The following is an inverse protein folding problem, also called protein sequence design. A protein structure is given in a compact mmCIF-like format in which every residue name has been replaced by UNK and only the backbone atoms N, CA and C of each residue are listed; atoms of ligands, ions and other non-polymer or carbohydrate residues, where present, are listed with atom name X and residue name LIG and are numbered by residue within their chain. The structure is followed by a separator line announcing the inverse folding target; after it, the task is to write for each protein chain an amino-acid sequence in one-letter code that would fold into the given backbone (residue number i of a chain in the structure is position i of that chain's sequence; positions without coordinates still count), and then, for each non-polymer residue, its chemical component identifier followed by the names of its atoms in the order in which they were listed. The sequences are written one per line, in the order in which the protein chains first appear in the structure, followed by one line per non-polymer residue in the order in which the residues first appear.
data_IF_349908095113
#
_entry.id   IF_349908095113
#
_cell.length_a   1.000
_cell.length_b   1.000
_cell.length_c   1.000
_cell.angle_alpha   90.00
_cell.angle_beta   90.00
_cell.angle_gamma   90.00
#
_symmetry.space_group_name_H-M   'P 1'
#
loop_
_entity.id
_entity.type
_entity.pdbx_description
1 polymer ?
#
# COMPACT_ATOMS: atom_id res chain seq x y z
N UNK A 1 -53.86 43.34 56.62
CA UNK A 1 -53.06 41.72 56.83
C UNK A 1 -52.70 41.84 55.59
N UNK A 2 -51.26 42.29 55.01
CA UNK A 2 -50.48 41.78 53.58
C UNK A 2 -49.96 40.65 53.72
N UNK A 3 -50.17 39.53 52.67
CA UNK A 3 -49.20 38.19 52.22
C UNK A 3 -48.52 39.13 51.84
N UNK A 4 -47.01 37.99 51.80
CA UNK A 4 -45.93 37.96 51.39
C UNK A 4 -45.78 36.91 50.21
N UNK A 5 -45.69 36.82 49.20
CA UNK A 5 -45.20 35.96 48.55
C UNK A 5 -43.88 36.17 48.24
N UNK A 6 -43.10 35.17 48.86
CA UNK A 6 -41.93 34.47 48.49
C UNK A 6 -41.90 33.66 47.19
N UNK A 7 -41.22 34.22 45.73
CA UNK A 7 -41.01 33.56 44.77
C UNK A 7 -39.57 32.88 45.27
N UNK A 8 -39.21 32.32 45.15
CA UNK A 8 -38.40 31.27 45.10
C UNK A 8 -37.75 30.93 43.35
N UNK A 9 -36.22 31.40 42.88
CA UNK A 9 -35.70 30.99 41.94
C UNK A 9 -34.58 29.91 42.06
N UNK A 10 -35.70 28.80 41.25
CA UNK A 10 -34.50 28.34 40.82
C UNK A 10 -33.41 28.13 39.91
N UNK A 11 -32.72 28.14 40.35
CA UNK A 11 -31.65 28.04 39.29
C UNK A 11 -30.85 26.80 38.73
N UNK A 12 -31.34 26.67 37.72
CA UNK A 12 -31.15 25.23 36.97
C UNK A 12 -29.84 25.83 36.51
N UNK A 13 -28.89 24.62 36.96
CA UNK A 13 -27.12 24.67 36.64
C UNK A 13 -26.78 23.53 35.60
N UNK A 14 -27.25 24.22 33.85
CA UNK A 14 -27.09 23.44 33.38
C UNK A 14 -25.69 22.91 33.29
N UNK A 15 -25.66 21.45 33.06
CA UNK A 15 -24.00 20.79 33.37
C UNK A 15 -23.31 21.14 31.88
N UNK A 16 -22.51 21.80 32.37
CA UNK A 16 -21.44 21.78 31.68
C UNK A 16 -20.62 20.54 31.27
N UNK A 17 -20.73 20.50 29.72
CA UNK A 17 -20.36 19.20 28.91
C UNK A 17 -19.08 19.59 29.22
N UNK A 18 -17.70 18.45 29.51
CA UNK A 18 -16.46 19.40 29.28
C UNK A 18 -15.87 19.44 28.30
N UNK A 19 -15.67 20.77 27.59
CA UNK A 19 -15.13 20.67 25.96
C UNK A 19 -14.02 20.09 25.77
N UNK A 20 -14.29 19.45 24.64
CA UNK A 20 -12.90 18.00 24.48
C UNK A 20 -12.03 19.32 23.92
N UNK A 21 -10.83 19.60 24.68
CA UNK A 21 -9.55 20.23 24.29
C UNK A 21 -9.21 19.85 22.77
N UNK A 22 -9.54 20.55 21.92
CA UNK A 22 -8.79 20.07 20.51
C UNK A 22 -7.57 20.50 19.75
N UNK A 23 -6.97 19.20 19.49
CA UNK A 23 -5.95 18.93 18.92
C UNK A 23 -5.41 20.07 18.24
N UNK A 24 -4.51 21.17 18.69
CA UNK A 24 -3.73 22.12 17.78
C UNK A 24 -2.59 22.30 17.64
N UNK A 25 -1.81 23.12 16.33
CA UNK A 25 -0.22 22.87 15.97
C UNK A 25 0.08 24.39 16.47
N UNK A 26 0.78 24.27 17.26
CA UNK A 26 1.46 25.66 17.88
C UNK A 26 2.27 26.12 16.33
N UNK A 27 2.19 27.96 16.22
CA UNK A 27 2.62 28.65 15.39
C UNK A 27 3.69 28.95 15.22
N UNK A 28 4.92 28.37 16.17
CA UNK A 28 6.20 28.14 15.63
C UNK A 28 6.19 26.29 15.19
N UNK A 29 5.74 25.71 15.24
CA UNK A 29 5.84 24.47 14.69
C UNK A 29 5.22 24.69 12.96
N UNK A 30 4.29 25.89 13.20
CA UNK A 30 4.33 25.92 11.46
C UNK A 30 5.18 26.78 10.77
N UNK A 31 5.39 27.60 11.33
CA UNK A 31 6.77 28.39 10.56
C UNK A 31 7.84 27.75 10.53
N UNK A 32 8.66 26.81 11.30
CA UNK A 32 9.25 25.73 11.09
C UNK A 32 8.98 24.45 10.06
N UNK A 33 7.39 24.48 10.27
CA UNK A 33 7.39 23.34 8.99
C UNK A 33 7.27 23.91 7.61
N UNK A 34 7.14 25.17 7.07
CA UNK A 34 7.32 26.36 6.13
C UNK A 34 8.99 26.27 5.57
N UNK A 35 9.67 26.36 6.61
CA UNK A 35 10.89 26.07 6.48
C UNK A 35 11.62 24.57 6.12
N UNK A 36 11.26 23.57 6.43
CA UNK A 36 10.90 22.29 6.22
C UNK A 36 10.74 21.81 4.71
N UNK A 37 9.72 22.34 4.61
CA UNK A 37 8.93 22.18 2.85
C UNK A 37 9.81 22.78 2.20
N UNK A 38 10.54 24.14 2.34
CA UNK A 38 11.59 24.32 0.94
C UNK A 38 12.83 23.51 1.10
N UNK A 39 13.33 23.28 2.80
CA UNK A 39 14.36 22.35 2.17
C UNK A 39 14.18 21.05 1.88
N UNK A 40 12.98 19.94 1.87
CA UNK A 40 13.08 19.27 1.32
C UNK A 40 12.42 19.22 -0.32
N UNK A 41 11.86 20.34 -0.63
CA UNK A 41 11.84 20.55 -1.83
C UNK A 41 12.96 20.61 -3.15
N UNK A 42 14.09 20.97 -1.93
CA UNK A 42 15.52 21.27 -2.82
C UNK A 42 16.64 20.46 -2.01
N UNK A 43 15.97 19.06 -1.55
CA UNK A 43 16.72 17.69 -1.01
C UNK A 43 16.61 16.99 -1.74
N UNK A 44 17.87 16.33 -2.42
CA UNK A 44 17.82 14.95 -2.72
C UNK A 44 17.75 13.77 -1.99
N UNK A 45 17.93 13.36 -1.04
CA UNK A 45 17.83 12.44 -0.46
C UNK A 45 16.86 11.43 -0.59
N UNK A 46 15.65 11.54 -1.15
CA UNK A 46 14.87 10.34 -1.56
C UNK A 46 14.91 10.00 -2.19
N UNK A 47 15.60 10.97 -3.58
CA UNK A 47 15.85 10.11 -5.11
C UNK A 47 16.89 9.35 -4.81
N UNK A 48 18.08 9.46 -3.86
CA UNK A 48 19.36 9.02 -3.62
C UNK A 48 19.05 7.58 -3.21
N UNK A 49 17.85 7.46 -1.81
CA UNK A 49 17.86 6.17 -1.28
C UNK A 49 17.09 5.36 -2.22
N UNK A 50 15.61 5.90 -3.10
CA UNK A 50 15.05 5.50 -3.94
C UNK A 50 16.00 4.53 -5.08
N UNK A 51 17.17 5.60 -5.71
CA UNK A 51 18.19 4.75 -6.14
C UNK A 51 18.94 3.57 -5.83
N UNK A 52 19.49 4.20 -4.55
CA UNK A 52 20.48 3.07 -4.03
C UNK A 52 19.17 1.39 -4.23
N UNK A 53 18.53 2.16 -3.57
CA UNK A 53 18.11 0.55 -2.85
C UNK A 53 17.47 -0.31 -4.48
N UNK A 54 17.28 0.42 -5.81
CA UNK A 54 16.34 -0.01 -6.86
C UNK A 54 18.00 -0.56 -8.03
N UNK A 55 19.10 0.18 -7.42
CA UNK A 55 20.31 0.02 -8.42
C UNK A 55 20.90 -1.12 -7.52
N UNK A 56 21.04 -1.38 -6.42
CA UNK A 56 22.62 -1.85 -5.49
C UNK A 56 21.50 -3.45 -5.24
N UNK A 57 20.04 -3.52 -4.82
CA UNK A 57 19.42 -4.50 -4.73
C UNK A 57 18.61 -4.93 -5.82
N UNK A 58 17.96 -3.91 -6.26
CA UNK A 58 16.75 -4.77 -7.57
C UNK A 58 16.09 -5.20 -6.86
N UNK A 59 15.19 -5.84 -7.87
CA UNK A 59 14.09 -6.89 -8.14
C UNK A 59 13.96 -7.82 -6.21
N UNK A 60 13.36 -7.55 -5.61
CA UNK A 60 13.44 -8.21 -4.20
C UNK A 60 12.36 -9.04 -3.36
N UNK A 61 11.64 -10.16 -4.47
CA UNK A 61 10.34 -10.57 -3.35
C UNK A 61 10.46 -11.26 -2.14
N UNK A 62 9.82 -10.70 -1.60
CA UNK A 62 9.72 -11.43 -0.12
C UNK A 62 10.17 -13.00 0.15
N UNK A 63 11.09 -12.63 1.09
CA UNK A 63 11.74 -14.51 1.08
C UNK A 63 13.04 -14.90 0.34
N UNK A 64 13.38 -13.76 -0.69
CA UNK A 64 14.23 -13.97 -1.83
C UNK A 64 15.74 -13.55 -0.83
N UNK A 65 17.05 -13.89 -1.31
CA UNK A 65 18.23 -13.54 -1.50
C UNK A 65 18.64 -11.78 -1.15
N UNK A 66 17.78 -11.06 -2.18
CA UNK A 66 17.75 -9.79 -2.66
C UNK A 66 16.77 -9.34 -1.22
N UNK A 67 15.34 -10.16 -0.82
CA UNK A 67 14.67 -9.46 0.14
C UNK A 67 15.76 -9.24 1.54
N UNK A 68 16.67 -10.40 1.76
CA UNK A 68 17.87 -10.68 3.12
C UNK A 68 18.44 -9.10 2.93
N UNK A 69 19.15 -9.29 1.52
CA UNK A 69 20.16 -8.04 1.18
C UNK A 69 19.64 -6.86 1.98
N UNK A 70 18.21 -6.53 0.96
CA UNK A 70 16.97 -5.05 1.32
C UNK A 70 16.96 -4.86 2.71
N UNK A 71 16.59 -6.01 3.36
CA UNK A 71 16.66 -5.78 5.14
C UNK A 71 17.93 -5.00 5.76
N UNK A 72 19.01 -5.54 5.00
CA UNK A 72 20.63 -5.29 5.62
C UNK A 72 20.83 -3.66 5.05
N UNK A 73 20.48 -3.57 4.09
CA UNK A 73 20.73 -2.27 3.06
C UNK A 73 19.92 -1.23 4.11
N UNK A 74 18.36 -1.47 4.36
CA UNK A 74 17.71 -0.35 4.97
C UNK A 74 17.96 -0.24 6.34
N UNK A 75 18.22 -0.88 7.27
CA UNK A 75 19.34 -1.17 8.54
C UNK A 75 20.34 -0.13 7.88
N UNK A 76 21.12 -0.52 7.63
CA UNK A 76 22.41 0.52 7.37
C UNK A 76 22.49 1.78 6.95
N UNK A 77 21.08 1.82 6.27
CA UNK A 77 20.94 3.48 5.51
C UNK A 77 19.69 4.52 6.51
N UNK A 78 19.78 3.68 7.32
CA UNK A 78 18.85 4.38 8.76
C UNK A 78 19.79 5.32 9.56
N UNK A 79 20.70 3.68 9.81
CA UNK A 79 21.79 4.57 10.65
C UNK A 79 22.84 5.33 9.76
N UNK A 80 22.39 5.37 8.88
CA UNK A 80 23.91 6.39 8.17
C UNK A 80 23.01 7.84 7.83
N UNK A 81 21.38 8.00 7.88
CA UNK A 81 20.61 8.69 7.76
C UNK A 81 20.70 9.39 9.25
N UNK A 82 21.61 9.26 10.31
CA UNK A 82 21.11 9.68 11.23
C UNK A 82 20.21 9.50 12.25
N UNK A 83 18.90 8.49 12.59
CA UNK A 83 17.99 7.89 13.13
C UNK A 83 18.70 7.45 14.41
N UNK A 84 18.02 8.12 15.33
CA UNK A 84 18.31 7.49 16.87
C UNK A 84 18.43 6.28 17.31
N UNK A 85 17.52 5.37 17.23
CA UNK A 85 17.49 4.19 16.66
C UNK A 85 16.83 3.47 15.61
N UNK A 86 17.46 2.30 15.39
CA UNK A 86 17.22 1.63 14.56
C UNK A 86 17.61 0.28 14.58
N UNK A 87 16.25 -1.04 14.82
CA UNK A 87 16.02 -1.93 15.03
C UNK A 87 15.09 -2.86 13.93
N UNK A 88 15.02 -4.35 14.00
CA UNK A 88 14.50 -4.95 13.36
C UNK A 88 13.05 -6.05 13.87
N UNK A 89 12.27 -6.34 13.24
CA UNK A 89 11.68 -7.01 14.01
C UNK A 89 11.34 -7.98 13.15
N UNK A 90 11.06 -9.43 13.50
CA UNK A 90 11.05 -10.79 12.12
C UNK A 90 9.67 -10.52 11.91
N UNK A 91 8.89 -11.03 10.86
CA UNK A 91 7.95 -11.41 9.97
C UNK A 91 8.20 -12.22 9.26
N UNK A 92 7.18 -13.63 9.90
CA UNK A 92 7.53 -15.01 9.05
C UNK A 92 6.13 -15.74 8.44
N UNK A 93 6.20 -15.89 6.99
CA UNK A 93 5.05 -15.95 6.01
C UNK A 93 6.04 -17.20 5.13
N UNK A 94 4.70 -17.79 4.27
CA UNK A 94 5.15 -18.59 3.29
C UNK A 94 5.55 -18.09 2.12
N UNK A 95 6.50 -18.76 1.74
CA UNK A 95 7.44 -18.22 0.50
C UNK A 95 6.87 -19.15 -0.24
N UNK A 96 7.03 -18.17 -1.57
CA UNK A 96 6.46 -18.20 -3.33
C UNK A 96 7.59 -17.79 -4.47
N UNK A 97 7.88 -18.76 -5.15
CA UNK A 97 8.99 -18.67 -6.10
C UNK A 97 8.37 -18.33 -7.29
N UNK A 98 8.53 -17.84 -8.62
CA UNK A 98 8.88 -17.98 -10.03
C UNK A 98 10.20 -18.07 -10.46
N UNK A 99 10.28 -18.89 -11.21
CA UNK A 99 11.57 -19.69 -11.71
C UNK A 99 11.60 -19.58 -13.56
N UNK A 100 10.00 -20.07 -14.37
CA UNK A 100 10.29 -19.85 -15.47
C UNK A 100 8.34 -19.89 -16.12
N UNK A 101 8.20 -19.39 -17.03
CA UNK A 101 6.95 -19.07 -17.63
C UNK A 101 6.92 -19.07 -19.29
N UNK A 102 5.93 -19.77 -19.33
CA UNK A 102 6.03 -19.81 -20.91
C UNK A 102 4.44 -20.06 -21.26
N UNK A 103 3.49 -19.36 -22.32
CA UNK A 103 2.19 -19.54 -23.01
C UNK A 103 2.18 -19.31 -24.84
N UNK A 104 1.51 -20.00 -25.22
CA UNK A 104 1.59 -20.16 -26.79
C UNK A 104 0.15 -20.54 -26.81
N UNK A 105 -0.31 -19.97 -28.22
CA UNK A 105 -1.61 -20.58 -29.05
C UNK A 105 -1.07 -21.78 -29.49
N UNK A 106 -1.72 -22.52 -30.11
CA UNK A 106 -1.65 -23.98 -30.29
C UNK A 106 -2.42 -23.73 -31.51
N UNK A 107 -2.30 -24.82 -32.49
CA UNK A 107 -2.70 -25.13 -33.97
C UNK A 107 -2.22 -24.06 -35.07
N UNK A 108 -3.37 -23.95 -35.81
CA UNK A 108 -2.81 -23.01 -37.34
C UNK A 108 -2.18 -21.60 -37.08
N UNK A 109 -2.86 -21.14 -36.08
CA UNK A 109 -2.12 -19.77 -35.59
C UNK A 109 -1.38 -19.70 -34.33
N UNK A 110 -0.52 -20.98 -34.33
CA UNK A 110 0.38 -20.84 -33.51
C UNK A 110 1.25 -19.80 -33.30
N UNK A 111 1.74 -19.26 -32.12
CA UNK A 111 2.59 -17.62 -31.67
C UNK A 111 2.48 -17.93 -30.19
N UNK A 112 3.48 -16.93 -29.82
CA UNK A 112 3.86 -17.35 -28.39
C UNK A 112 3.02 -15.74 -27.73
N UNK A 113 2.57 -16.48 -26.28
CA UNK A 113 1.91 -14.81 -25.74
C UNK A 113 2.92 -14.46 -24.50
N UNK A 114 3.11 -13.39 -24.25
CA UNK A 114 3.76 -13.15 -22.99
C UNK A 114 2.76 -13.36 -21.84
N UNK A 115 3.15 -13.88 -20.86
CA UNK A 115 2.27 -13.73 -19.71
C UNK A 115 3.40 -13.71 -18.86
N UNK A 116 3.08 -13.30 -17.34
CA UNK A 116 3.21 -13.55 -15.75
C UNK A 116 2.34 -14.65 -15.22
N UNK A 117 3.38 -15.62 -14.15
CA UNK A 117 2.68 -16.43 -13.24
C UNK A 117 1.71 -15.27 -12.56
N UNK A 118 0.75 -15.82 -12.03
CA UNK A 118 0.23 -14.73 -10.41
C UNK A 118 0.36 -15.77 -9.64
N UNK A 119 1.17 -14.19 -8.33
CA UNK A 119 1.74 -14.71 -7.16
C UNK A 119 0.62 -16.00 -6.37
N UNK A 120 1.27 -16.56 -5.80
CA UNK A 120 0.47 -17.57 -5.06
C UNK A 120 0.43 -19.19 -6.40
N UNK A 121 0.20 -18.88 -7.48
CA UNK A 121 -0.07 -19.94 -8.72
C UNK A 121 0.48 -21.06 -8.17
N UNK A 122 0.05 -22.07 -8.34
CA UNK A 122 1.07 -23.27 -8.51
C UNK A 122 1.50 -23.72 -10.06
N UNK A 123 2.95 -24.08 -9.70
CA UNK A 123 3.41 -24.48 -11.06
C UNK A 123 2.72 -25.68 -12.31
N UNK A 124 3.39 -25.71 -13.04
CA UNK A 124 2.58 -26.73 -14.29
C UNK A 124 2.10 -26.66 -15.69
N UNK A 125 1.84 -27.70 -15.96
CA UNK A 125 1.30 -27.51 -17.66
C UNK A 125 0.01 -27.76 -18.07
N UNK A 126 -0.96 -26.90 -18.36
CA UNK A 126 -1.96 -27.16 -18.93
C UNK A 126 -2.22 -26.55 -20.47
N UNK A 127 -3.28 -27.10 -21.31
CA UNK A 127 -3.32 -26.89 -22.33
C UNK A 127 -5.13 -27.35 -22.70
N UNK A 128 -5.53 -26.10 -23.28
CA UNK A 128 -6.99 -26.22 -23.30
C UNK A 128 -7.69 -25.34 -24.33
N UNK A 129 -8.97 -25.80 -24.68
CA UNK A 129 -9.65 -24.32 -25.42
C UNK A 129 -9.86 -23.30 -24.72
N UNK A 130 -10.11 -21.79 -24.68
CA UNK A 130 -10.09 -20.49 -23.98
C UNK A 130 -11.58 -20.53 -24.31
N UNK A 131 -12.35 -20.37 -23.00
CA UNK A 131 -13.43 -19.81 -22.83
C UNK A 131 -12.84 -18.21 -22.17
N UNK A 132 -13.58 -17.10 -22.88
CA UNK A 132 -13.34 -15.49 -22.49
C UNK A 132 -14.61 -14.86 -21.91
N UNK A 133 -14.46 -14.26 -21.08
CA UNK A 133 -15.44 -13.55 -20.16
C UNK A 133 -14.99 -12.21 -20.08
N UNK A 134 -16.33 -10.95 -20.18
CA UNK A 134 -15.47 -9.53 -20.04
C UNK A 134 -15.52 -9.41 -18.93
N UNK A 135 -16.05 -9.87 -17.82
CA UNK A 135 -15.45 -9.31 -16.52
C UNK A 135 -15.86 -10.62 -15.55
N UNK A 136 -14.91 -10.59 -14.31
CA UNK A 136 -15.60 -11.65 -12.85
C UNK A 136 -16.96 -12.14 -12.94
N UNK A 137 -17.85 -11.19 -13.08
CA UNK A 137 -19.22 -11.43 -12.59
C UNK A 137 -19.64 -12.54 -14.01
N UNK A 138 -19.42 -12.24 -15.38
CA UNK A 138 -19.56 -12.94 -16.14
C UNK A 138 -19.09 -14.73 -16.06
N UNK A 139 -18.01 -14.71 -15.45
CA UNK A 139 -17.36 -15.88 -15.27
C UNK A 139 -17.64 -16.22 -13.95
N UNK A 140 -18.74 -15.65 -12.93
CA UNK A 140 -18.94 -16.47 -11.72
C UNK A 140 -20.80 -17.02 -12.17
N UNK A 141 -21.15 -16.49 -12.90
CA UNK A 141 -22.84 -16.47 -13.28
C UNK A 141 -22.56 -17.77 -14.69
N UNK A 142 -21.36 -18.12 -15.06
CA UNK A 142 -21.25 -19.16 -15.90
C UNK A 142 -21.96 -20.55 -15.18
N UNK A 143 -22.19 -21.14 -16.32
CA UNK A 143 -23.03 -22.65 -15.68
C UNK A 143 -21.52 -23.91 -14.96
N UNK A 144 -22.31 -24.55 -14.17
CA UNK A 144 -21.18 -25.36 -13.15
C UNK A 144 -20.81 -26.35 -14.67
N UNK A 145 -19.78 -27.00 -14.19
CA UNK A 145 -19.17 -27.35 -15.56
C UNK A 145 -18.42 -27.04 -16.60
N UNK A 146 -19.17 -25.72 -17.23
CA UNK A 146 -18.85 -25.24 -18.69
C UNK A 146 -17.60 -25.23 -18.86
N UNK A 147 -16.76 -25.24 -17.75
CA UNK A 147 -15.14 -24.99 -18.01
C UNK A 147 -14.54 -26.18 -18.29
N UNK A 148 -15.18 -27.41 -18.34
CA UNK A 148 -14.67 -28.67 -17.80
C UNK A 148 -13.42 -29.17 -18.79
N UNK A 149 -12.37 -29.37 -18.53
CA UNK A 149 -10.95 -28.98 -19.77
C UNK A 149 -10.67 -27.89 -20.46
N UNK A 150 -11.30 -26.50 -19.76
CA UNK A 150 -10.96 -25.59 -20.33
C UNK A 150 -9.91 -24.52 -19.57
N UNK A 151 -9.89 -23.83 -20.36
CA UNK A 151 -8.70 -22.41 -19.53
C UNK A 151 -9.65 -21.04 -19.59
N UNK A 152 -10.05 -20.74 -18.57
CA UNK A 152 -10.77 -19.45 -18.30
C UNK A 152 -10.10 -18.05 -18.94
N UNK A 153 -10.08 -17.35 -19.44
CA UNK A 153 -9.71 -16.00 -19.68
C UNK A 153 -10.82 -14.78 -19.31
N UNK A 154 -10.34 -14.03 -18.31
CA UNK A 154 -10.96 -12.93 -18.33
C UNK A 154 -10.26 -11.53 -18.65
N UNK A 155 -11.42 -10.99 -19.41
CA UNK A 155 -10.64 -9.75 -20.38
C UNK A 155 -11.43 -8.53 -20.17
N UNK A 156 -11.08 -8.44 -18.61
CA UNK A 156 -11.58 -7.45 -18.14
C UNK A 156 -10.38 -6.13 -18.33
N UNK A 157 -10.87 -4.85 -19.27
CA UNK A 157 -9.93 -3.72 -19.48
C UNK A 157 -10.12 -2.27 -18.43
N UNK A 158 -8.97 -2.34 -17.31
CA UNK A 158 -8.80 -1.55 -16.42
C UNK A 158 -9.22 0.07 -17.18
N UNK A 159 -9.42 0.96 -16.91
CA UNK A 159 -9.50 2.36 -17.03
C UNK A 159 -8.33 3.15 -16.19
N UNK A 160 -7.89 4.00 -16.51
CA UNK A 160 -7.07 4.67 -15.61
C UNK A 160 -7.77 5.87 -15.18
N UNK A 161 -7.48 6.16 -14.09
CA UNK A 161 -7.57 7.58 -13.32
C UNK A 161 -6.50 7.83 -12.38
N UNK A 162 -6.41 9.08 -11.83
CA UNK A 162 -5.96 10.03 -11.14
C UNK A 162 -5.55 9.18 -9.51
N UNK A 163 -7.14 8.68 -9.14
CA UNK A 163 -7.23 7.69 -7.81
C UNK A 163 -6.93 6.58 -7.90
N UNK A 164 -7.09 5.73 -8.98
CA UNK A 164 -6.86 4.28 -9.27
C UNK A 164 -7.62 3.44 -9.07
N UNK A 165 -9.04 3.92 -8.59
CA UNK A 165 -9.76 3.68 -8.26
C UNK A 165 -10.60 2.12 -9.04
N UNK A 166 -10.39 1.60 -10.43
CA UNK A 166 -10.74 0.82 -11.32
C UNK A 166 -9.61 -0.42 -10.46
N UNK A 167 -8.73 -0.11 -9.99
CA UNK A 167 -7.95 -1.38 -9.48
C UNK A 167 -8.36 -2.40 -8.79
N UNK A 168 -9.36 -1.96 -7.68
CA UNK A 168 -10.73 -2.44 -7.50
C UNK A 168 -11.05 -3.91 -7.94
N UNK A 169 -11.41 -3.54 -9.13
CA UNK A 169 -11.98 -4.61 -10.49
C UNK A 169 -10.45 -5.35 -10.73
N UNK A 170 -9.90 -4.36 -11.26
CA UNK A 170 -8.75 -5.76 -11.79
C UNK A 170 -7.88 -6.62 -10.67
N UNK A 171 -7.91 -6.39 -9.22
CA UNK A 171 -7.35 -6.78 -8.58
C UNK A 171 -8.34 -8.06 -8.14
N UNK A 172 -9.61 -7.51 -7.72
CA UNK A 172 -10.46 -8.51 -7.96
C UNK A 172 -10.44 -9.89 -8.55
N UNK A 173 -10.45 -9.61 -9.77
CA UNK A 173 -9.97 -10.28 -11.03
C UNK A 173 -9.13 -11.68 -10.76
N UNK A 174 -7.54 -10.60 -10.56
CA UNK A 174 -6.76 -11.11 -10.18
C UNK A 174 -7.02 -12.40 -8.90
N UNK A 175 -7.48 -11.63 -7.48
CA UNK A 175 -7.32 -12.60 -6.40
C UNK A 175 -8.68 -14.01 -6.53
N UNK A 176 -9.94 -13.22 -7.35
CA UNK A 176 -10.84 -14.64 -6.91
C UNK A 176 -10.65 -15.01 -8.40
N UNK A 177 -10.65 -14.29 -9.47
CA UNK A 177 -11.04 -15.22 -10.87
C UNK A 177 -10.08 -16.71 -10.90
N UNK A 178 -9.14 -17.19 -10.54
CA UNK A 178 -8.86 -18.70 -10.49
C UNK A 178 -9.83 -19.15 -9.62
N UNK A 179 -9.83 -19.04 -8.39
CA UNK A 179 -11.04 -20.02 -7.58
C UNK A 179 -12.39 -20.11 -8.18
N UNK A 180 -12.75 -18.85 -8.83
CA UNK A 180 -14.61 -18.96 -9.78
C UNK A 180 -13.81 -19.98 -10.83
N UNK A 181 -13.46 -19.93 -11.64
CA UNK A 181 -12.87 -20.60 -12.69
C UNK A 181 -12.81 -22.25 -12.66
N UNK A 182 -11.95 -22.27 -11.17
CA UNK A 182 -11.93 -23.50 -11.12
C UNK A 182 -13.72 -24.22 -10.51
N UNK A 183 -14.14 -23.22 -9.72
CA UNK A 183 -15.76 -24.00 -9.76
C UNK A 183 -16.54 -24.34 -10.78
N UNK A 184 -16.07 -23.81 -11.82
CA UNK A 184 -16.59 -23.87 -13.24
C UNK A 184 -15.91 -24.93 -14.38
N UNK A 185 -15.09 -25.35 -13.55
CA UNK A 185 -14.24 -26.94 -13.66
C UNK A 185 -13.58 -26.41 -14.86
N UNK A 186 -12.85 -25.59 -14.50
CA UNK A 186 -11.18 -24.94 -15.17
C UNK A 186 -10.10 -25.29 -14.88
N UNK A 187 -8.79 -25.89 -16.30
CA UNK A 187 -7.62 -26.54 -15.71
C UNK A 187 -6.79 -25.39 -15.79
N UNK A 188 -6.92 -24.03 -15.92
CA UNK A 188 -6.23 -23.46 -16.02
C UNK A 188 -7.02 -21.54 -16.33
N UNK A 189 -6.11 -20.70 -15.71
CA UNK A 189 -6.88 -19.24 -15.67
C UNK A 189 -5.57 -18.14 -16.20
N UNK A 190 -6.22 -17.00 -17.28
CA UNK A 190 -5.64 -16.35 -17.71
C UNK A 190 -6.69 -15.36 -17.37
N UNK A 191 -5.76 -13.66 -17.12
CA UNK A 191 -6.75 -12.66 -17.35
C UNK A 191 -5.76 -11.87 -17.81
N UNK A 192 -6.56 -10.92 -18.83
CA UNK A 192 -6.18 -9.74 -18.80
C UNK A 192 -5.06 -8.88 -17.70
N UNK A 193 -3.47 -8.93 -17.87
CA UNK A 193 -3.27 -7.78 -17.19
C UNK A 193 -4.30 -6.58 -16.67
N UNK A 194 -3.55 -6.49 -14.92
CA UNK A 194 -4.65 -5.55 -13.97
C UNK A 194 -3.68 -4.23 -14.01
N UNK A 195 -4.01 -3.51 -15.45
CA UNK A 195 -3.30 -2.37 -15.82
C UNK A 195 -3.93 -1.44 -16.78
N UNK A 196 -3.18 -0.36 -17.07
CA UNK A 196 -3.88 0.59 -17.88
C UNK A 196 -2.87 0.28 -19.25
N UNK A 197 -1.86 0.01 -19.24
CA UNK A 197 -0.90 0.34 -20.03
C UNK A 197 -0.99 0.02 -21.34
N UNK A 198 -0.60 0.11 -22.41
CA UNK A 198 -0.44 -0.81 -24.20
C UNK A 198 1.15 -1.41 -23.73
N UNK A 199 1.73 -1.84 -23.03
CA UNK A 199 3.11 -2.52 -23.50
C UNK A 199 2.80 -3.84 -23.13
N UNK A 200 3.98 -4.55 -23.32
CA UNK A 200 3.90 -5.69 -23.87
C UNK A 200 4.84 -6.30 -22.69
N UNK A 201 4.42 -5.59 -21.63
CA UNK A 201 5.01 -6.44 -20.38
C UNK A 201 3.51 -6.54 -19.57
N UNK A 202 3.45 -8.35 -19.05
CA UNK A 202 2.37 -8.43 -18.28
C UNK A 202 2.57 -7.87 -16.68
N UNK A 203 1.42 -7.36 -15.68
CA UNK A 203 1.18 -7.21 -14.05
C UNK A 203 0.89 -8.68 -13.72
N UNK A 204 2.34 -8.78 -12.47
CA UNK A 204 1.66 -9.77 -11.87
C UNK A 204 0.58 -9.28 -10.54
N UNK A 205 1.12 -10.38 -9.36
CA UNK A 205 0.26 -9.99 -8.45
C UNK A 205 -0.31 -11.08 -7.52
N UNK A 206 -0.97 -10.74 -6.22
CA UNK A 206 -0.82 -12.28 -5.51
C UNK A 206 -2.57 -12.58 -5.68
N UNK A 207 -2.46 -13.84 -6.12
CA UNK A 207 -3.91 -14.90 -6.02
C UNK A 207 -4.09 -15.33 -4.80
N UNK A 208 -5.27 -16.18 -4.20
CA UNK A 208 -5.66 -16.79 -3.29
C UNK A 208 -6.68 -17.88 -4.03
N UNK A 209 -6.74 -18.78 -3.58
CA UNK A 209 -7.32 -20.05 -3.91
C UNK A 209 -8.08 -20.62 -2.99
N UNK A 210 -9.42 -20.58 -2.81
CA UNK A 210 -10.39 -20.53 -1.72
C UNK A 210 -10.07 -21.83 -1.38
N UNK A 211 -10.41 -22.34 0.12
CA UNK A 211 -9.85 -23.51 0.65
C UNK A 211 -10.91 -24.66 -0.10
N UNK A 212 -10.05 -25.66 0.21
CA UNK A 212 -11.04 -27.24 -0.91
C UNK A 212 -10.85 -27.13 -2.10
N UNK A 213 -10.43 -26.19 -2.34
CA UNK A 213 -10.14 -26.38 -3.78
C UNK A 213 -8.78 -26.80 -4.61
N UNK A 214 -8.62 -27.83 -5.34
CA UNK A 214 -7.37 -27.57 -6.18
C UNK A 214 -6.83 -26.50 -6.96
N UNK A 215 -5.81 -25.67 -6.62
CA UNK A 215 -5.26 -25.08 -7.44
C UNK A 215 -4.86 -25.51 -8.57
N UNK A 216 -4.80 -24.60 -10.12
CA UNK A 216 -4.66 -24.87 -11.13
C UNK A 216 -3.55 -23.53 -11.34
N UNK A 217 -3.00 -23.94 -12.81
CA UNK A 217 -1.97 -22.86 -13.30
C UNK A 217 -2.46 -21.05 -13.95
N UNK A 218 -2.29 -20.09 -12.93
CA UNK A 218 -2.67 -19.11 -13.21
C UNK A 218 -2.22 -18.02 -13.68
N UNK A 219 -2.27 -17.47 -14.62
CA UNK A 219 -1.40 -16.01 -15.35
C UNK A 219 -1.83 -14.89 -15.94
N UNK A 220 -1.36 -13.62 -15.42
CA UNK A 220 -1.72 -12.38 -16.14
C UNK A 220 -0.90 -12.27 -17.72
N UNK A 221 -1.77 -12.68 -18.85
CA UNK A 221 -1.30 -12.03 -20.00
C UNK A 221 -1.37 -9.83 -20.27
N UNK A 222 0.14 -10.06 -21.13
CA UNK A 222 0.35 -8.67 -21.52
C UNK A 222 -0.93 -8.32 -22.30
N UNK A 223 -1.05 -6.64 -22.01
CA UNK A 223 -2.63 -5.61 -22.67
C UNK A 223 -2.81 -6.58 -24.24
N UNK A 224 -1.46 -6.34 -24.76
CA UNK A 224 -1.00 -6.80 -26.14
C UNK A 224 -1.54 -8.00 -26.47
N UNK A 225 -1.22 -8.84 -25.96
CA UNK A 225 -1.53 -10.49 -26.06
C UNK A 225 -2.74 -10.92 -25.64
N UNK A 226 -3.09 -10.14 -24.91
CA UNK A 226 -4.88 -10.39 -24.36
C UNK A 226 -5.62 -9.86 -25.72
N UNK A 227 -5.40 -9.16 -26.23
CA UNK A 227 -5.95 -8.26 -27.10
C UNK A 227 -5.71 -8.74 -28.59
N UNK A 228 -4.80 -9.50 -28.42
CA UNK A 228 -4.46 -10.71 -29.47
C UNK A 228 -5.46 -12.25 -29.60
N UNK A 229 -5.56 -12.76 -28.08
CA UNK A 229 -6.20 -13.90 -27.71
C UNK A 229 -7.71 -13.96 -27.72
N UNK A 230 -7.99 -12.46 -27.59
CA UNK A 230 -9.43 -12.14 -27.65
C UNK A 230 -9.87 -12.30 -29.41
N UNK A 231 -9.29 -11.59 -30.30
CA UNK A 231 -9.37 -11.77 -31.35
C UNK A 231 -9.65 -13.22 -32.11
N UNK A 232 -8.55 -13.96 -31.47
CA UNK A 232 -8.73 -15.43 -32.08
C UNK A 232 -9.85 -15.88 -31.42
N UNK A 233 -9.74 -15.63 -30.17
CA UNK A 233 -11.62 -16.32 -29.72
C UNK A 233 -12.55 -15.98 -30.48
N UNK A 234 -12.86 -14.70 -30.87
CA UNK A 234 -13.78 -14.20 -31.56
C UNK A 234 -13.95 -15.05 -32.89
N UNK A 235 -12.82 -15.23 -33.87
CA UNK A 235 -12.52 -15.91 -34.89
C UNK A 235 -13.29 -17.18 -35.30
N UNK A 236 -12.97 -18.01 -33.85
CA UNK A 236 -13.26 -19.57 -33.55
C UNK A 236 -12.63 -20.45 -32.37
N UNK A 237 -13.26 -21.61 -32.26
CA UNK A 237 -12.33 -22.62 -31.07
C UNK A 237 -10.88 -22.21 -31.32
N UNK A 238 -10.31 -21.51 -30.42
CA UNK A 238 -8.73 -20.95 -29.68
C UNK A 238 -8.00 -22.30 -28.15
N UNK A 239 -7.39 -22.85 -28.97
CA UNK A 239 -6.89 -23.75 -27.78
C UNK A 239 -5.16 -22.72 -27.41
N UNK A 240 -4.41 -22.44 -26.39
CA UNK A 240 -3.39 -22.28 -25.79
C UNK A 240 -2.86 -23.39 -24.72
N UNK A 241 -1.62 -23.42 -24.68
CA UNK A 241 -0.68 -23.75 -23.51
C UNK A 241 -0.41 -22.81 -22.71
N UNK A 242 -0.04 -22.85 -20.99
CA UNK A 242 0.60 -22.27 -20.28
C UNK A 242 1.53 -23.44 -19.43
N UNK A 243 2.86 -22.96 -19.03
CA UNK A 243 3.65 -23.79 -18.38
C UNK A 243 4.41 -22.81 -17.59
N UNK A 244 4.05 -23.02 -16.66
CA UNK A 244 4.84 -22.15 -15.26
C UNK A 244 5.82 -22.95 -14.42
N UNK A 245 6.85 -22.87 -13.95
CA UNK A 245 7.47 -23.55 -13.27
C UNK A 245 7.52 -22.19 -11.99
N UNK A 246 6.58 -21.80 -10.74
CA UNK A 246 6.39 -21.39 -9.74
C UNK A 246 5.55 -22.17 -8.95
N UNK A 247 5.81 -21.80 -7.49
CA UNK A 247 5.16 -22.67 -6.48
C UNK A 247 5.90 -22.19 -5.07
N UNK A 248 4.83 -22.33 -4.06
CA UNK A 248 4.98 -22.17 -2.62
C UNK A 248 6.49 -23.65 -2.12
N UNK A 249 7.10 -22.52 -1.64
CA UNK A 249 8.47 -23.04 -1.08
C UNK A 249 9.03 -22.99 0.30
N UNK A 250 7.71 -23.92 1.03
CA UNK A 250 7.96 -23.57 2.48
C UNK A 250 7.59 -22.06 3.08
N UNK A 251 8.00 -22.05 4.27
CA UNK A 251 8.32 -20.89 5.21
C UNK A 251 9.74 -19.88 4.94
N UNK A 252 9.21 -18.62 5.07
CA UNK A 252 10.80 -17.40 5.18
C UNK A 252 10.29 -16.63 6.22
N UNK A 253 11.54 -16.28 6.49
CA UNK A 253 11.53 -15.05 7.79
C UNK A 253 12.17 -13.79 6.86
N UNK A 254 11.48 -12.66 6.89
CA UNK A 254 11.44 -11.33 6.89
C UNK A 254 11.89 -10.27 7.70
N UNK A 255 12.01 -9.12 7.51
CA UNK A 255 11.92 -8.19 8.70
C UNK A 255 11.74 -6.95 8.29
N UNK A 256 10.65 -6.47 9.33
CA UNK A 256 10.38 -4.72 9.35
C UNK A 256 11.64 -4.15 10.15
N UNK A 257 11.54 -3.42 8.95
CA UNK A 257 13.63 -2.12 9.21
C UNK A 257 13.05 -0.92 9.79
N UNK A 258 12.74 -0.61 11.15
CA UNK A 258 12.46 0.44 11.92
C UNK A 258 13.67 1.18 12.34
N UNK A 259 13.30 2.36 11.87
CA UNK A 259 14.13 4.01 12.50
C UNK A 259 13.32 4.81 13.30
N UNK A 260 13.87 5.56 14.28
CA UNK A 260 12.90 6.46 14.76
C UNK A 260 14.11 7.79 15.43
N UNK A 261 13.33 9.10 14.91
CA UNK A 261 13.87 9.92 15.52
C UNK A 261 12.96 10.11 16.65
N UNK A 262 13.70 10.25 17.69
CA UNK A 262 13.38 10.03 19.35
C UNK A 262 12.56 11.76 19.72
N UNK A 263 11.29 11.56 20.11
CA UNK A 263 10.61 12.93 20.71
C UNK A 263 11.09 13.74 21.78
N UNK A 264 11.54 14.89 22.35
CA UNK A 264 11.65 15.48 23.20
C UNK A 264 11.23 15.61 24.26
N UNK A 265 9.69 15.31 24.06
CA UNK A 265 8.87 15.81 25.53
C UNK A 265 8.29 14.42 25.35
N UNK A 266 7.43 13.81 24.52
CA UNK A 266 6.81 12.57 24.86
C UNK A 266 7.55 11.25 23.55
N UNK A 267 8.78 10.51 23.99
CA UNK A 267 8.95 9.31 23.27
C UNK A 267 8.68 8.11 23.71
N UNK A 268 7.40 8.01 23.79
CA UNK A 268 6.51 7.07 23.90
C UNK A 268 5.57 7.44 22.62
N UNK A 269 5.13 8.36 22.82
CA UNK A 269 4.57 8.69 21.05
C UNK A 269 4.19 8.79 20.40
N UNK A 270 4.01 8.28 19.20
CA UNK A 270 4.59 8.16 17.68
C UNK A 270 3.67 8.28 16.70
N UNK A 271 4.71 8.98 15.76
CA UNK A 271 3.90 9.31 14.40
C UNK A 271 4.66 8.30 13.55
N UNK A 272 3.47 7.45 12.87
CA UNK A 272 4.36 6.74 12.11
C UNK A 272 4.20 6.82 10.72
N UNK A 273 5.20 6.86 9.53
CA UNK A 273 5.33 6.88 8.28
C UNK A 273 5.81 5.75 7.71
N UNK A 274 5.71 5.23 6.44
CA UNK A 274 6.55 4.13 6.02
C UNK A 274 5.90 4.16 4.67
N UNK A 275 6.24 3.02 4.28
CA UNK A 275 6.51 2.21 2.71
C UNK A 275 6.91 0.46 2.96
N UNK A 276 6.45 -0.08 1.98
CA UNK A 276 7.26 -1.67 1.55
C UNK A 276 8.55 -1.51 0.80
N UNK A 277 8.93 -2.44 1.66
CA UNK A 277 10.60 -2.86 1.51
C UNK A 277 10.64 -4.06 0.15
N UNK A 278 9.92 -5.13 0.37
CA UNK A 278 9.55 -5.96 -0.59
C UNK A 278 8.95 -5.19 -1.86
N UNK A 279 9.43 -5.90 -3.07
CA UNK A 279 9.11 -5.71 -4.35
C UNK A 279 8.37 -7.24 -5.22
N UNK A 280 7.39 -7.06 -6.16
CA UNK A 280 7.31 -7.80 -7.11
C UNK A 280 9.21 -8.32 -8.01
N UNK A 281 9.36 -9.50 -8.74
CA UNK A 281 10.59 -9.68 -8.98
C UNK A 281 10.50 -9.55 -10.68
N UNK A 282 9.71 -8.79 -11.10
CA UNK A 282 9.74 -8.55 -12.55
C UNK A 282 10.50 -7.36 -12.87
N UNK A 283 10.09 -6.16 -11.91
CA UNK A 283 11.08 -5.11 -12.21
C UNK A 283 11.86 -4.63 -11.25
N UNK A 284 12.65 -3.51 -10.53
CA UNK A 284 13.39 -3.10 -10.32
C UNK A 284 12.36 -2.64 -8.63
N UNK A 285 11.31 -2.35 -8.66
CA UNK A 285 10.45 -2.01 -7.66
C UNK A 285 10.65 -0.44 -7.76
N UNK A 286 10.80 0.38 -8.21
CA UNK A 286 10.70 1.52 -8.17
C UNK A 286 9.89 2.57 -7.62
N UNK A 287 8.62 2.71 -8.35
CA UNK A 287 7.58 2.75 -7.90
C UNK A 287 6.56 1.93 -7.12
N UNK A 288 7.01 1.01 -7.54
CA UNK A 288 6.58 -0.31 -5.76
C UNK A 288 7.50 -0.90 -5.08
N UNK A 289 8.14 -0.33 -3.99
CA UNK A 289 7.85 0.62 -3.25
C UNK A 289 8.95 1.66 -2.84
N UNK A 290 9.66 1.03 -3.50
CA UNK A 290 11.55 2.05 -3.27
C UNK A 290 11.12 3.56 -3.32
N UNK A 291 10.65 3.86 -3.88
CA UNK A 291 9.87 5.59 -3.78
C UNK A 291 9.28 5.70 -2.66
N UNK A 292 8.39 5.36 -2.07
CA UNK A 292 7.65 5.03 -0.38
C UNK A 292 8.99 5.20 0.19
N UNK A 293 10.03 3.82 0.27
CA UNK A 293 10.69 3.67 1.51
C UNK A 293 11.62 4.84 1.12
N UNK A 294 12.05 5.69 -0.19
CA UNK A 294 12.75 6.85 0.03
C UNK A 294 12.37 7.96 0.66
N UNK A 295 11.18 8.21 -0.18
CA UNK A 295 10.08 9.11 0.91
C UNK A 295 10.06 9.66 2.01
N UNK A 296 9.64 8.34 2.68
CA UNK A 296 9.43 8.78 4.37
C UNK A 296 10.97 8.20 4.86
N UNK A 297 12.22 7.76 4.91
CA UNK A 297 13.04 7.73 5.11
C UNK A 297 14.01 9.14 5.28
N UNK A 298 13.88 10.01 4.11
CA UNK A 298 14.38 11.56 3.55
C UNK A 298 13.13 12.22 4.59
N UNK A 299 11.78 11.63 4.69
CA UNK A 299 11.38 12.86 5.84
C UNK A 299 11.78 12.63 6.88
N UNK A 300 12.03 11.40 7.66
CA UNK A 300 12.47 11.79 8.77
C UNK A 300 13.94 12.19 9.04
N UNK A 301 15.19 11.99 8.23
CA UNK A 301 16.21 12.21 8.22
C UNK A 301 15.80 13.68 8.18
N UNK A 302 15.23 14.37 7.31
CA UNK A 302 15.51 15.61 7.28
C UNK A 302 14.62 16.98 8.77
N UNK A 303 13.65 15.62 9.56
CA UNK A 303 13.65 16.00 10.53
C UNK A 303 14.45 16.05 11.89
N UNK A 304 15.18 15.07 11.63
CA UNK A 304 16.41 14.90 12.34
C UNK A 304 17.60 15.75 12.92
N UNK A 305 17.43 16.25 11.47
CA UNK A 305 18.78 17.29 11.51
C UNK A 305 18.18 18.71 11.71
N UNK A 306 17.24 18.59 12.36
CA UNK A 306 16.52 20.03 13.33
C UNK A 306 17.40 20.39 14.37
N UNK A 307 17.52 21.20 14.88
CA UNK A 307 18.66 21.76 16.05
C UNK A 307 17.72 21.33 17.23
N UNK A 308 16.59 21.00 17.60
CA UNK A 308 15.54 20.87 18.65
C UNK A 308 14.61 18.91 17.93
N UNK A 309 14.90 17.66 18.35
CA UNK A 309 14.32 17.00 18.32
C UNK A 309 12.47 17.42 18.50
N UNK A 310 11.78 16.48 17.58
CA UNK A 310 10.28 16.74 17.23
C UNK A 310 9.29 16.31 18.85
N UNK A 311 8.27 16.89 19.61
CA UNK A 311 7.51 16.93 20.37
C UNK A 311 7.59 14.98 20.66
N UNK A 312 6.98 14.60 19.77
CA UNK A 312 6.67 13.06 19.73
C UNK A 312 8.10 12.53 18.74
N UNK A 313 8.29 11.15 18.72
CA UNK A 313 8.70 10.25 18.36
C UNK A 313 7.68 10.37 16.91
N UNK A 314 8.51 10.38 16.11
CA UNK A 314 8.86 10.23 14.15
C UNK A 314 8.99 8.54 14.15
N UNK A 315 8.32 7.86 13.53
CA UNK A 315 9.11 6.02 13.80
C UNK A 315 8.85 6.21 12.07
N UNK A 316 9.95 5.75 11.52
CA UNK A 316 9.70 5.21 10.18
C UNK A 316 9.54 3.64 9.59
N UNK A 317 9.16 3.07 8.93
CA UNK A 317 9.26 1.73 8.85
C UNK A 317 8.84 1.19 7.51
N UNK A 318 9.85 0.34 7.00
CA UNK A 318 10.29 -0.28 6.55
C UNK A 318 9.44 -1.36 6.31
N UNK A 319 8.28 -1.35 5.89
CA UNK A 319 7.70 -2.78 6.31
C UNK A 319 7.91 -4.13 5.11
N UNK A 320 7.71 -5.44 5.58
CA UNK A 320 8.17 -6.36 5.46
C UNK A 320 7.00 -7.41 4.39
N UNK A 321 7.42 -7.68 3.51
CA UNK A 321 5.87 -8.22 2.59
C UNK A 321 4.93 -8.24 2.53
N UNK A 322 4.72 -6.51 1.57
CA UNK A 322 3.21 -5.79 1.94
C UNK A 322 2.83 -6.73 0.65
N UNK A 323 3.47 -7.06 -0.21
CA UNK A 323 2.76 -7.97 -1.76
C UNK A 323 2.21 -9.15 -1.92
N UNK A 324 2.68 -10.18 -0.87
CA UNK A 324 2.03 -10.83 -1.12
C UNK A 324 0.72 -11.51 0.32
N UNK A 325 0.25 -10.18 1.09
CA UNK A 325 -0.29 -10.18 1.70
C UNK A 325 -0.40 -9.09 3.37
N UNK A 326 0.03 -8.03 3.36
CA UNK A 326 0.56 -7.23 4.07
C UNK A 326 1.09 -8.21 5.24
N UNK A 327 2.36 -8.91 5.13
CA UNK A 327 2.43 -9.67 6.33
C UNK A 327 2.78 -8.84 7.47
N UNK A 328 4.19 -7.80 7.10
CA UNK A 328 4.86 -6.80 7.81
C UNK A 328 4.11 -5.65 8.45
N UNK A 329 2.60 -5.06 7.67
CA UNK A 329 2.10 -4.56 8.58
C UNK A 329 0.95 -5.05 9.69
N UNK A 330 0.56 -6.52 9.34
CA UNK A 330 0.03 -6.88 10.34
C UNK A 330 0.76 -7.61 11.62
N UNK A 331 2.18 -8.28 11.24
CA UNK A 331 3.17 -8.44 12.75
C UNK A 331 2.90 -7.04 13.23
N UNK A 332 3.37 -5.16 12.45
CA UNK A 332 3.78 -4.36 13.43
C UNK A 332 2.08 -4.25 14.06
N UNK A 333 0.94 -4.41 13.55
CA UNK A 333 -0.08 -3.70 14.53
C UNK A 333 -0.66 -5.32 15.77
N UNK A 334 0.48 -6.22 15.50
CA UNK A 334 0.09 -7.70 16.47
C UNK A 334 1.24 -6.97 17.40
N UNK A 335 2.04 -6.61 17.06
CA UNK A 335 3.61 -6.19 17.96
C UNK A 335 3.60 -4.96 18.87
N UNK A 336 2.70 -3.81 17.76
CA UNK A 336 1.94 -2.25 18.73
C UNK A 336 0.62 -2.27 19.15
N UNK A 337 -0.48 -2.76 18.38
CA UNK A 337 -1.62 -2.65 18.76
C UNK A 337 -2.11 -3.46 19.42
N UNK A 338 -1.79 -3.58 20.79
CA UNK A 338 -1.90 -5.18 21.67
C UNK A 338 -3.49 -4.48 22.70
N UNK A 339 -3.52 -3.32 22.85
CA UNK A 339 -4.45 -3.00 24.16
C UNK A 339 -4.56 -0.97 23.77
N UNK A 340 -5.06 -0.14 24.67
CA UNK A 340 -5.59 0.93 24.48
C UNK A 340 -4.28 1.89 24.70
N UNK A 341 -3.06 1.24 25.66
CA UNK A 341 -2.18 1.89 26.15
C UNK A 341 -1.64 1.83 24.35
N UNK A 342 -1.14 0.74 24.47
CA UNK A 342 -0.22 0.66 22.72
C UNK A 342 -1.16 1.61 21.90
N UNK A 343 -2.83 1.81 22.13
CA UNK A 343 -2.98 2.52 21.05
C UNK A 343 -3.54 3.99 21.05
N UNK A 344 -2.89 4.27 22.29
CA UNK A 344 -2.42 6.04 23.10
C UNK A 344 -1.67 6.44 22.80
N UNK A 345 -0.51 5.34 22.40
CA UNK A 345 0.72 6.39 21.55
C UNK A 345 0.95 6.11 20.23
N UNK A 346 0.37 5.43 19.66
CA UNK A 346 0.30 5.20 18.04
C UNK A 346 -0.83 6.20 17.87
N UNK A 347 -0.32 7.52 17.93
CA UNK A 347 -0.73 9.11 17.29
C UNK A 347 -1.70 9.19 15.90
N UNK A 348 -1.22 9.01 14.98
CA UNK A 348 -1.43 8.87 13.43
C UNK A 348 -0.17 8.01 12.90
N UNK A 349 -0.52 7.38 11.50
CA UNK A 349 0.09 6.68 11.07
C UNK A 349 -0.24 6.94 9.37
N UNK A 350 0.84 6.70 8.76
CA UNK A 350 0.49 7.56 6.76
C UNK A 350 1.76 6.51 6.09
N UNK A 351 1.21 6.51 5.15
CA UNK A 351 1.78 4.91 3.89
C UNK A 351 2.02 5.75 2.85
N UNK A 352 3.56 5.81 2.37
CA UNK A 352 3.76 6.58 0.69
C UNK A 352 3.68 5.20 -0.06
N UNK A 353 2.56 4.34 -0.75
CA UNK A 353 2.53 2.88 -1.52
C UNK A 353 1.71 3.47 -2.77
N UNK A 354 2.05 4.35 -3.49
CA UNK A 354 1.24 4.39 -4.49
C UNK A 354 1.88 5.60 -5.68
N UNK A 355 3.18 4.93 -5.86
CA UNK A 355 4.09 5.52 -6.62
C UNK A 355 5.03 6.68 -5.91
N UNK A 356 5.03 7.78 -7.45
CA UNK A 356 6.22 8.75 -6.80
C UNK A 356 5.32 10.37 -7.45
N UNK A 357 3.88 10.10 -8.35
CA UNK A 357 3.62 11.05 -8.66
C UNK A 357 3.12 12.22 -7.82
N UNK A 358 2.58 13.49 -7.87
CA UNK A 358 2.64 14.21 -6.98
C UNK A 358 1.70 14.03 -6.00
N UNK A 359 1.82 14.20 -5.17
CA UNK A 359 0.66 14.55 -4.14
C UNK A 359 -0.30 15.40 -4.49
N UNK A 360 -1.45 15.26 -4.34
CA UNK A 360 -2.63 16.25 -4.79
C UNK A 360 -3.84 16.44 -3.47
N UNK A 361 -4.20 15.44 -2.66
CA UNK A 361 -4.94 15.70 -1.94
C UNK A 361 -4.59 15.07 -0.03
N UNK A 362 -5.43 15.89 0.49
CA UNK A 362 -4.67 15.25 2.01
C UNK A 362 -6.13 15.36 2.89
N UNK A 363 -6.13 14.08 3.56
CA UNK A 363 -7.11 14.16 4.44
C UNK A 363 -6.86 13.17 5.93
N UNK A 364 -7.36 12.90 6.95
CA UNK A 364 -7.23 12.10 7.92
C UNK A 364 -8.20 11.64 8.15
N UNK A 365 -8.34 10.00 9.09
CA UNK A 365 -9.27 9.68 9.38
C UNK A 365 -8.95 8.96 10.92
N UNK A 366 -9.83 8.84 12.35
CA UNK A 366 -9.69 7.82 13.03
C UNK A 366 -10.82 7.94 13.65
N UNK A 367 -11.04 6.97 14.98
CA UNK A 367 -11.92 6.09 15.63
C UNK A 367 -13.08 7.51 16.26
N UNK A 368 -11.98 8.94 16.77
CA UNK A 368 -12.54 9.83 17.03
C UNK A 368 -12.22 11.43 16.02
N UNK A 369 -12.26 11.46 15.05
CA UNK A 369 -11.91 12.99 14.46
C UNK A 369 -12.54 13.89 14.80
N UNK A 370 -13.29 14.07 15.29
CA UNK A 370 -13.63 15.48 16.42
C UNK A 370 -12.11 16.04 16.76
N UNK A 371 -11.61 15.52 17.56
CA UNK A 371 -10.37 15.61 18.68
C UNK A 371 -9.32 16.03 17.54
N UNK A 372 -9.33 15.92 16.43
CA UNK A 372 -7.94 16.18 15.51
C UNK A 372 -8.26 17.31 14.40
N UNK A 373 -9.79 17.75 14.84
CA UNK A 373 -9.96 18.52 13.40
C UNK A 373 -9.05 19.44 13.29
N UNK A 374 -9.14 20.86 14.53
CA UNK A 374 -8.34 21.84 13.97
C UNK A 374 -6.69 21.45 13.39
N UNK A 375 -5.99 20.68 14.02
CA UNK A 375 -4.61 19.95 13.65
C UNK A 375 -5.12 19.45 12.50
N UNK A 376 -5.80 19.00 11.95
CA UNK A 376 -5.61 18.70 10.47
C UNK A 376 -5.64 19.66 9.55
N UNK A 377 -7.07 20.12 10.19
CA UNK A 377 -7.12 21.69 8.89
C UNK A 377 -6.14 22.56 8.99
N UNK A 378 -4.99 22.51 10.29
CA UNK A 378 -3.68 23.63 10.11
C UNK A 378 -2.69 22.46 8.86
N UNK A 379 -2.57 21.34 8.95
CA UNK A 379 -1.57 20.52 8.81
C UNK A 379 -1.73 20.94 7.09
N UNK A 380 -3.28 20.12 6.78
CA UNK A 380 -3.85 21.13 5.37
C UNK A 380 -3.67 22.41 4.83
N UNK A 381 -4.05 23.42 5.45
CA UNK A 381 -2.81 24.77 5.35
C UNK A 381 -1.60 24.84 5.00
N UNK A 382 -0.93 24.29 5.92
CA UNK A 382 0.66 23.62 5.51
C UNK A 382 0.85 23.09 4.39
N UNK A 383 0.67 22.11 3.82
CA UNK A 383 0.41 21.78 2.71
C UNK A 383 -0.23 22.24 1.55
N UNK A 384 -0.79 23.11 1.61
CA UNK A 384 -1.25 23.91 -0.02
C UNK A 384 -0.46 24.79 -0.57
N UNK A 385 0.49 24.77 0.03
CA UNK A 385 1.36 25.76 -0.88
C UNK A 385 1.98 24.42 -1.63
N UNK A 386 2.33 23.35 -1.77
CA UNK A 386 2.07 22.14 -2.35
C UNK A 386 1.43 21.90 -3.55
N UNK A 387 0.38 22.06 -3.50
CA UNK A 387 -0.62 21.95 -4.59
C UNK A 387 -1.48 20.54 -3.90
N UNK A 388 -1.03 20.77 -2.65
CA UNK A 388 -2.33 19.33 -2.22
C UNK A 388 -3.25 20.17 -1.27
N UNK A 389 -4.42 19.69 -2.15
CA UNK A 389 -6.52 20.09 -1.37
C UNK A 389 -6.55 18.93 -0.25
N UNK A 390 -7.30 19.89 1.12
CA UNK A 390 -7.84 19.19 2.41
C UNK A 390 -8.71 18.14 1.57
N UNK A 391 -9.39 17.22 1.67
CA UNK A 391 -10.43 16.48 0.90
C UNK A 391 -10.84 15.47 1.92
N UNK A 392 -11.88 15.91 2.76
CA UNK A 392 -12.52 15.98 4.24
C UNK A 392 -13.28 14.17 3.55
N UNK A 393 -13.20 13.40 4.05
CA UNK A 393 -13.65 11.87 4.26
C UNK A 393 -13.11 11.09 2.75
N UNK A 394 -12.52 11.36 2.27
CA UNK A 394 -11.99 10.83 1.22
C UNK A 394 -10.54 9.86 1.86
N UNK A 395 -10.15 8.99 1.07
CA UNK A 395 -9.00 7.77 1.20
C UNK A 395 -8.94 7.08 2.18
N UNK A 396 -7.89 6.69 2.53
CA UNK A 396 -7.52 5.52 3.76
C UNK A 396 -6.37 5.27 4.60
N UNK A 397 -5.63 4.50 4.80
CA UNK A 397 -4.80 4.57 5.57
C UNK A 397 -3.25 3.83 5.05
N UNK A 398 -3.85 3.51 3.60
CA UNK A 398 -2.67 2.79 3.06
C UNK A 398 -2.48 1.10 2.97
N UNK A 399 -1.86 0.19 2.64
CA UNK A 399 -1.99 -1.02 3.06
C UNK A 399 -1.68 -1.55 4.34
N UNK A 400 0.00 -1.35 4.45
CA UNK A 400 0.97 -1.62 5.89
C UNK A 400 -0.07 -0.82 6.92
N UNK A 401 -0.07 0.25 6.99
CA UNK A 401 -1.07 0.80 8.20
C UNK A 401 -2.89 0.30 8.43
N UNK A 402 -3.20 -0.32 7.24
CA UNK A 402 -4.69 -0.59 7.55
C UNK A 402 -4.81 -1.80 8.27
N UNK A 403 -3.73 -2.32 8.84
CA UNK A 403 -3.61 -3.67 10.21
C UNK A 403 -4.18 -2.98 11.42
N UNK A 404 -3.38 -1.92 11.74
CA UNK A 404 -2.89 -1.31 12.62
C UNK A 404 -4.21 0.17 12.95
N UNK A 405 -4.47 0.70 11.89
CA UNK A 405 -5.40 1.56 11.97
C UNK A 405 -6.95 0.46 12.03
N UNK A 406 -7.38 -0.92 11.56
CA UNK A 406 -8.49 -1.15 12.05
C UNK A 406 -8.30 -1.60 13.42
N UNK A 407 -7.29 -1.72 13.91
CA UNK A 407 -7.33 -1.67 16.25
C UNK A 407 -7.58 -0.28 16.81
N UNK A 408 -7.77 0.43 15.41
CA UNK A 408 -8.39 1.91 15.61
C UNK A 408 -7.16 2.92 16.14
N UNK A 409 -6.02 2.92 15.47
CA UNK A 409 -5.14 3.90 15.05
C UNK A 409 -5.39 5.08 13.92
N UNK A 410 -5.65 6.58 14.23
CA UNK A 410 -5.88 7.03 13.24
C UNK A 410 -4.50 7.38 12.32
N UNK A 411 -4.90 7.44 11.45
CA UNK A 411 -4.21 7.89 9.82
C UNK A 411 -4.28 8.74 8.81
N UNK A 412 -3.18 9.02 8.19
CA UNK A 412 -3.93 10.47 7.44
C UNK A 412 -3.24 9.53 5.51
N UNK A 413 -4.10 10.08 5.25
CA UNK A 413 -3.91 10.09 3.35
C UNK A 413 -3.34 11.22 2.57
N UNK A 414 -2.06 10.79 1.76
CA UNK A 414 -1.49 11.95 1.03
C UNK A 414 -1.97 11.16 -0.26
N UNK A 415 -2.44 11.61 -0.60
CA UNK A 415 -2.91 11.03 -2.47
C UNK A 415 -2.03 11.50 -3.63
N UNK A 416 -0.82 10.69 -3.94
CA UNK A 416 -0.27 10.31 -5.09
C UNK A 416 -1.07 10.60 -6.74
N UNK A 417 -0.53 11.26 -7.43
CA UNK A 417 -1.30 11.35 -8.84
C UNK A 417 -0.52 9.45 -9.31
N UNK A 418 -1.83 8.98 -9.51
CA UNK A 418 -1.39 7.50 -9.84
C UNK A 418 -2.55 7.46 -11.46
N UNK A 419 -2.45 8.55 -12.02
CA UNK A 419 -2.87 8.43 -13.54
C UNK A 419 -1.59 7.43 -14.30
N UNK A 420 -0.64 7.28 -13.69
CA UNK A 420 0.55 6.20 -14.89
C UNK A 420 0.85 5.12 -13.85
N UNK A 421 0.68 4.98 -12.83
CA UNK A 421 0.90 3.92 -11.56
C UNK A 421 0.62 2.50 -12.32
N UNK A 422 -0.47 2.50 -13.06
CA UNK A 422 -1.02 1.32 -12.97
C UNK A 422 -0.56 1.18 -14.80
N UNK A 423 0.20 2.13 -15.24
CA UNK A 423 1.08 1.62 -16.18
C UNK A 423 2.48 0.96 -15.98
N UNK A 424 2.43 0.71 -14.60
CA UNK A 424 4.04 0.22 -14.66
C UNK A 424 4.07 -0.90 -13.04
N UNK A 425 2.69 -0.44 -12.07
CA UNK A 425 2.61 -1.57 -11.33
C UNK A 425 2.74 -2.62 -11.29
N UNK A 426 3.67 -3.86 -10.62
CA UNK A 426 3.94 -5.03 -11.09
C UNK A 426 4.45 -5.82 -12.33
N UNK A 427 5.22 -5.03 -12.59
CA UNK A 427 5.67 -4.95 -14.54
C UNK A 427 7.37 -4.97 -14.63
N UNK A 428 7.86 -5.63 -15.56
CA UNK A 428 9.25 -5.72 -15.68
C UNK A 428 9.64 -3.75 -15.89
N UNK A 429 8.44 -3.12 -16.44
CA UNK A 429 9.04 -1.34 -16.70
C UNK A 429 9.16 -0.50 -15.24
N UNK A 430 8.80 -1.40 -13.77
CA UNK A 430 8.87 -0.57 -12.51
C UNK A 430 10.55 -0.30 -12.38
N UNK A 431 10.89 0.84 -12.73
CA UNK A 431 12.19 0.85 -13.19
C UNK A 431 12.65 2.46 -12.60
N UNK A 432 13.89 2.50 -12.02
CA UNK A 432 13.96 4.22 -11.61
C UNK A 432 13.89 5.14 -12.66
N UNK A 433 14.12 5.21 -13.78
CA UNK A 433 13.79 5.80 -15.24
C UNK A 433 12.35 6.55 -15.41
N UNK A 434 11.17 5.65 -14.49
CA UNK A 434 9.86 6.18 -14.99
C UNK A 434 9.38 7.01 -13.50
N UNK A 435 10.49 7.72 -12.62
CA UNK A 435 10.16 8.47 -11.44
C UNK A 435 10.44 9.70 -12.00
N UNK A 436 9.70 10.56 -11.96
CA UNK A 436 10.44 12.10 -12.09
C UNK A 436 10.69 12.46 -10.44
N UNK A 437 12.23 13.33 -10.68
CA UNK A 437 12.79 13.54 -9.40
C UNK A 437 12.05 14.59 -8.59
N UNK A 438 11.14 15.65 -9.37
CA UNK A 438 10.41 16.75 -8.98
C UNK A 438 9.42 16.53 -8.11
N UNK A 439 8.56 15.72 -8.77
CA UNK A 439 7.51 14.90 -8.14
C UNK A 439 8.05 14.36 -7.01
N UNK A 440 8.83 13.06 -6.89
CA UNK A 440 9.36 13.05 -5.56
C UNK A 440 9.60 13.76 -4.31
N UNK A 441 10.49 14.98 -4.92
CA UNK A 441 10.97 15.88 -3.84
C UNK A 441 9.66 16.60 -3.28
N UNK A 442 8.57 16.98 -4.34
CA UNK A 442 7.14 16.99 -3.24
C UNK A 442 6.53 16.23 -2.62
N UNK A 443 6.69 14.97 -2.78
CA UNK A 443 6.09 14.21 -1.90
C UNK A 443 6.98 14.11 -0.46
N UNK A 444 8.07 13.90 -0.61
CA UNK A 444 9.09 14.00 0.56
C UNK A 444 8.73 15.14 1.32
N UNK A 445 9.06 16.33 0.47
CA UNK A 445 8.20 17.71 1.51
C UNK A 445 6.76 17.59 2.29
N UNK A 446 5.96 16.90 1.32
CA UNK A 446 4.42 16.74 1.89
C UNK A 446 4.70 16.01 3.09
N UNK A 447 5.36 14.83 3.30
CA UNK A 447 5.94 13.87 4.25
C UNK A 447 6.34 14.33 5.46
N UNK A 448 7.47 15.16 5.64
CA UNK A 448 8.33 16.20 5.77
C UNK A 448 7.28 16.80 7.02
N UNK A 449 6.41 17.51 6.20
CA UNK A 449 5.57 18.43 6.70
C UNK A 449 4.40 18.13 7.65
N UNK A 450 3.93 16.30 6.96
CA UNK A 450 2.83 16.16 7.62
C UNK A 450 3.81 15.68 9.25
N UNK A 451 4.34 14.79 8.71
CA UNK A 451 5.13 13.63 10.11
C UNK A 451 5.54 15.31 11.69
N UNK A 452 6.16 15.91 10.81
CA UNK A 452 6.57 17.33 11.46
C UNK A 452 5.77 17.89 12.28
N UNK A 453 4.68 17.88 11.80
CA UNK A 453 3.68 18.82 12.45
C UNK A 453 2.32 18.07 13.46
N UNK A 454 2.41 16.64 12.88
CA UNK A 454 1.76 15.84 13.55
C UNK A 454 2.55 15.37 14.75
N UNK A 455 3.92 15.35 14.67
CA UNK A 455 4.62 15.38 15.93
C UNK A 455 4.79 15.95 17.18
N UNK A 456 4.20 17.83 16.40
CA UNK A 456 4.38 18.82 17.32
C UNK A 456 2.92 19.26 17.88
N UNK A 457 2.15 18.09 17.31
CA UNK A 457 0.77 19.18 17.89
C UNK A 457 0.29 19.04 19.44
N UNK A 458 -0.80 19.81 19.67
CA UNK A 458 -0.88 19.81 21.39
C UNK A 458 -2.31 18.94 21.29
N UNK A 459 -2.62 17.94 21.93
CA UNK A 459 -3.74 17.30 21.64
C UNK A 459 -3.45 15.70 21.56
N UNK A 460 -4.20 14.86 20.97
CA UNK A 460 -4.11 13.64 19.92
C UNK A 460 -5.38 13.31 18.65
N UNK A 461 -4.54 12.65 18.03
CA UNK A 461 -5.56 12.47 16.75
C UNK A 461 -6.60 11.77 16.93
N UNK A 462 -7.11 11.32 18.05
CA UNK A 462 -8.26 10.18 17.97
C UNK A 462 -7.86 8.66 17.89
N UNK A 463 -6.87 8.26 18.42
CA UNK A 463 -6.74 6.67 18.37
C UNK A 463 -7.62 5.85 19.24
N UNK A 464 -8.48 4.55 19.67
CA UNK A 464 -9.19 4.82 20.30
C UNK A 464 -8.89 3.13 19.81
N UNK A 465 -8.69 2.04 20.95
CA UNK A 465 -8.54 0.80 20.78
C UNK A 465 -10.00 0.11 20.23
N UNK A 466 -9.72 -0.67 19.42
CA UNK A 466 -10.70 -1.30 19.04
C UNK A 466 -10.45 -2.76 19.26
N UNK A 467 -10.89 -3.65 20.07
CA UNK A 467 -10.59 -5.51 19.79
C UNK A 467 -11.60 -5.68 18.45
N UNK A 468 -10.43 -6.21 17.71
CA UNK A 468 -10.84 -6.73 16.68
C UNK A 468 -11.07 -8.59 17.05
N UNK A 469 -12.62 -8.66 16.66
CA UNK A 469 -12.70 -9.85 16.86
C UNK A 469 -12.63 -11.12 15.49
N UNK A 470 -11.68 -12.00 15.32
CA UNK A 470 -10.94 -12.91 14.81
C UNK A 470 -12.47 -12.90 13.56
N UNK A 471 -12.38 -13.15 12.59
CA UNK A 471 -12.92 -14.10 12.11
C UNK A 471 -13.79 -15.45 12.39
N UNK A 472 -15.45 -15.37 12.98
CA UNK A 472 -16.04 -16.90 12.77
C UNK A 472 -15.44 -17.73 12.06
N UNK A 473 -14.37 -18.67 12.04
CA UNK A 473 -13.63 -19.92 11.30
C UNK A 473 -15.21 -20.50 10.37
#
# INVERSE_FOLDING_TARGET
MRRLVLAAAVLLALPCAPAIAQTRIPEAALRQAAQLREQALADDTGWKVTESLTTEIGPRIAGSEADARAVAWAKAKFEQLGFDKVWTEPVTFPKWERRAEKAEVLGAHAQPLTITALGGSPGGTVQGEVVRFADLAALQAAPDGSLAGKIAFVDYQMTASRDGKDYGNGGAIRSRGPSAAIRKGAIGYVMRSAGTDSHRVPHTGITRFDEGLAPVPAAALSVPDANQLARLVERGPTRIRIALDCGWDGQATSYNVIGEITGREKPKEVVVIGGHLDSWDLGTGAVDDAAGVGITMAAGHLIGQLGQAPKRTIRVVAFANEEQGLYGGKAYAEAHGKDAADMKRHQIGAESDFGAGRIYAFNTGSANPAASREATAQIAQALAPLGIEYQPGKGGPGPDISPIAAKGAAWAWLAQDGSDYFHLHHTADDTLDKIDPKALAQNVAAYTVFAYLAAEAEGDFGSEFKAVTPPQE
#
